data_IF_843912153609
#
_entry.id   IF_843912153609
#
_cell.length_a   1.000
_cell.length_b   1.000
_cell.length_c   1.000
_cell.angle_alpha   90.00
_cell.angle_beta   90.00
_cell.angle_gamma   90.00
#
_symmetry.space_group_name_H-M   'P 1'
#
loop_
_entity.id
_entity.type
_entity.pdbx_description
1 polymer ?
#
# COMPACT_ATOMS: atom_id res chain seq x y z
N UNK A 1 16.71 22.41 -10.71
CA UNK A 1 15.16 22.33 -9.98
C UNK A 1 14.31 21.91 -11.20
N UNK A 2 13.66 20.12 -10.94
CA UNK A 2 13.19 19.47 -11.75
C UNK A 2 11.82 18.75 -11.11
N UNK A 3 10.86 18.49 -11.46
CA UNK A 3 9.62 17.73 -11.57
C UNK A 3 9.77 16.32 -11.24
N UNK A 4 9.81 15.22 -10.59
CA UNK A 4 10.13 13.70 -10.37
C UNK A 4 9.06 13.72 -9.86
N UNK A 5 8.71 12.26 -10.60
CA UNK A 5 7.38 11.39 -9.90
C UNK A 5 7.93 10.21 -9.49
N UNK A 6 8.38 9.34 -8.41
CA UNK A 6 8.65 8.46 -7.66
C UNK A 6 8.07 7.26 -7.15
N UNK A 7 7.73 6.29 -7.95
CA UNK A 7 6.85 5.41 -7.47
C UNK A 7 7.54 4.47 -6.43
N UNK A 8 6.92 4.44 -5.21
CA UNK A 8 7.69 3.33 -4.24
C UNK A 8 6.89 1.98 -4.42
N UNK A 9 7.56 1.04 -4.50
CA UNK A 9 7.64 -0.67 -4.82
C UNK A 9 7.45 -0.84 -3.25
N UNK A 10 6.58 -2.24 -3.45
CA UNK A 10 5.93 -2.66 -1.91
C UNK A 10 7.28 -2.80 -0.95
N UNK A 11 8.55 -3.29 -1.45
CA UNK A 11 10.02 -3.07 -0.42
C UNK A 11 10.47 -1.81 -0.19
N UNK A 12 9.50 -0.61 -0.11
CA UNK A 12 9.78 0.64 0.50
C UNK A 12 8.85 0.78 1.33
N UNK A 13 7.87 -0.57 1.93
CA UNK A 13 7.38 -0.41 3.21
C UNK A 13 7.27 -1.54 3.89
N UNK A 14 7.16 -2.89 2.87
CA UNK A 14 7.49 -4.09 3.30
C UNK A 14 8.30 -5.14 3.10
N UNK A 15 9.79 -5.90 2.81
CA UNK A 15 10.63 -6.55 2.69
C UNK A 15 10.19 -8.30 2.74
N UNK A 16 10.02 -9.10 1.85
CA UNK A 16 10.24 -10.38 2.38
C UNK A 16 10.67 -10.61 3.27
N UNK A 17 10.11 -11.37 4.84
CA UNK A 17 10.13 -12.01 5.75
C UNK A 17 9.85 -10.92 6.88
N UNK A 18 9.45 -9.35 5.92
CA UNK A 18 9.49 -8.01 7.19
C UNK A 18 8.08 -8.62 8.29
N UNK A 19 7.45 -8.79 9.53
CA UNK A 19 6.54 -8.50 10.12
C UNK A 19 5.26 -8.01 9.85
N UNK A 20 4.18 -7.63 8.82
CA UNK A 20 3.27 -6.07 8.68
C UNK A 20 2.85 -5.38 9.85
N UNK A 21 3.75 -4.90 10.83
CA UNK A 21 3.27 -3.86 11.87
C UNK A 21 3.79 -2.77 11.03
N UNK A 22 3.04 -1.73 12.36
CA UNK A 22 3.04 -0.59 11.56
C UNK A 22 4.49 0.62 11.61
N UNK A 23 5.30 -0.07 12.75
CA UNK A 23 6.60 0.61 13.11
C UNK A 23 7.68 -0.42 11.74
N UNK A 24 7.44 -1.31 11.49
CA UNK A 24 8.65 -1.66 10.23
C UNK A 24 8.47 -0.98 9.29
N UNK A 25 7.04 -1.07 8.87
CA UNK A 25 6.48 -0.27 8.02
C UNK A 25 7.17 1.31 7.90
N UNK A 26 6.75 1.99 8.77
CA UNK A 26 7.37 3.40 9.30
C UNK A 26 8.87 3.29 9.06
N UNK A 27 9.68 2.49 9.86
CA UNK A 27 10.72 2.22 9.56
C UNK A 27 11.28 2.58 8.13
N UNK A 28 10.93 1.16 7.46
CA UNK A 28 11.45 1.00 6.03
C UNK A 28 10.94 2.14 5.18
N UNK A 29 9.57 3.26 5.59
CA UNK A 29 9.67 4.50 4.54
C UNK A 29 10.73 5.33 5.24
N UNK A 30 11.05 5.48 6.68
CA UNK A 30 11.85 6.65 6.88
C UNK A 30 13.33 6.36 6.56
N UNK A 31 14.13 4.80 5.74
CA UNK A 31 14.87 4.10 5.99
C UNK A 31 15.18 4.72 4.12
N UNK A 32 13.87 4.92 3.50
CA UNK A 32 13.72 5.29 1.91
C UNK A 32 13.62 6.30 1.51
N UNK A 33 12.68 7.43 2.20
CA UNK A 33 13.29 8.86 2.41
C UNK A 33 14.68 9.54 2.68
N UNK A 34 15.29 8.72 3.74
CA UNK A 34 16.64 9.01 3.95
C UNK A 34 17.64 9.34 2.99
N UNK A 35 17.69 8.08 1.72
CA UNK A 35 17.93 7.86 0.59
C UNK A 35 17.78 8.90 -0.74
N UNK A 36 16.39 9.03 -0.19
CA UNK A 36 16.07 10.28 -1.22
C UNK A 36 16.38 12.16 -0.78
N UNK A 37 16.54 12.04 0.47
CA UNK A 37 16.59 13.80 0.77
C UNK A 37 17.20 14.55 -0.09
N UNK A 38 18.41 14.28 -0.86
CA UNK A 38 18.98 15.08 -1.86
C UNK A 38 18.14 15.40 -3.11
N UNK A 39 17.78 14.52 -3.53
CA UNK A 39 16.56 14.56 -4.64
C UNK A 39 15.28 15.32 -3.86
N UNK A 40 14.97 14.71 -2.98
CA UNK A 40 13.67 15.43 -2.10
C UNK A 40 14.05 17.11 -2.23
N UNK A 41 15.05 17.44 -1.68
CA UNK A 41 15.58 19.02 -1.54
C UNK A 41 15.93 19.51 -2.64
N UNK A 42 16.34 19.21 -3.41
CA UNK A 42 16.80 20.43 -5.02
C UNK A 42 15.82 20.11 -5.85
N UNK A 43 14.37 19.53 -5.88
CA UNK A 43 12.96 18.87 -6.89
C UNK A 43 11.93 19.10 -6.09
N UNK A 44 11.04 19.47 -7.26
CA UNK A 44 9.57 18.96 -6.76
C UNK A 44 9.24 17.67 -6.92
N UNK A 45 8.83 16.71 -5.37
CA UNK A 45 8.63 15.46 -5.89
C UNK A 45 7.44 15.38 -5.77
N UNK A 46 6.68 14.23 -6.81
CA UNK A 46 5.40 13.33 -6.27
C UNK A 46 5.46 12.30 -5.79
N UNK A 47 5.62 11.83 -5.30
CA UNK A 47 5.25 10.07 -4.99
C UNK A 47 3.94 9.46 -5.33
N UNK A 48 4.37 8.21 -5.73
CA UNK A 48 3.23 7.31 -5.58
C UNK A 48 3.62 5.77 -4.85
N UNK A 49 2.88 5.02 -4.75
CA UNK A 49 3.19 3.94 -4.09
C UNK A 49 2.29 2.49 -4.53
N UNK A 50 2.93 1.37 -4.16
CA UNK A 50 1.83 0.14 -4.65
C UNK A 50 1.33 -0.11 -2.69
N UNK A 51 0.42 -0.60 -2.86
CA UNK A 51 -0.75 -1.17 -1.70
C UNK A 51 -0.77 -2.51 -1.20
N UNK A 52 -0.13 -3.71 -2.04
CA UNK A 52 -0.79 -5.15 -2.04
C UNK A 52 -0.72 -5.75 -0.73
N UNK A 53 0.50 -6.00 0.36
CA UNK A 53 0.64 -6.26 1.50
C UNK A 53 -0.67 -5.65 2.43
N UNK A 54 -0.83 -4.44 2.06
CA UNK A 54 -1.40 -3.39 3.18
C UNK A 54 -3.30 -3.82 2.67
N UNK A 55 -3.56 -3.19 1.09
CA UNK A 55 -4.84 -3.64 1.13
C UNK A 55 -5.69 -4.84 1.58
N UNK A 56 -4.47 -6.24 1.22
CA UNK A 56 -4.70 -7.24 1.78
C UNK A 56 -5.02 -7.46 2.53
N UNK A 57 -3.88 -7.02 3.82
CA UNK A 57 -4.41 -7.23 5.32
C UNK A 57 -5.59 -6.50 5.51
N UNK A 58 -5.89 -5.01 5.35
CA UNK A 58 -6.94 -4.59 5.14
C UNK A 58 -8.32 -5.58 4.71
N UNK A 59 -8.30 -6.30 3.64
CA UNK A 59 -9.35 -6.92 3.25
C UNK A 59 -9.60 -8.01 4.03
N UNK A 60 -8.74 -8.63 4.65
CA UNK A 60 -8.43 -10.32 5.69
C UNK A 60 -9.20 -9.56 7.00
N UNK A 61 -8.37 -8.43 7.58
CA UNK A 61 -9.67 -7.84 8.60
C UNK A 61 -10.53 -7.50 8.18
N UNK A 62 -11.53 -6.99 7.28
CA UNK A 62 -13.05 -6.83 6.76
C UNK A 62 -13.45 -8.99 6.56
N UNK A 63 -12.83 -9.27 6.25
CA UNK A 63 -13.56 -10.73 6.00
C UNK A 63 -13.65 -11.43 7.42
N UNK A 64 -12.43 -11.18 8.25
CA UNK A 64 -12.77 -12.15 9.31
C UNK A 64 -13.53 -11.49 10.40
N UNK A 65 -13.87 -9.94 10.22
CA UNK A 65 -15.18 -9.18 10.82
C UNK A 65 -16.38 -9.30 10.47
N UNK A 66 -16.80 -10.14 9.52
CA UNK A 66 -18.36 -10.01 8.37
C UNK A 66 -19.19 -10.16 9.70
N UNK A 67 -19.09 -11.08 10.79
CA UNK A 67 -20.51 -11.59 11.58
C UNK A 67 -20.33 -10.48 12.25
N UNK A 68 -19.60 -9.48 12.61
CA UNK A 68 -20.06 -8.31 13.71
C UNK A 68 -20.01 -7.32 12.80
N UNK A 69 -19.29 -6.74 11.81
CA UNK A 69 -19.95 -5.57 10.72
C UNK A 69 -19.52 -5.90 9.63
N UNK A 70 -20.97 -5.64 8.30
CA UNK A 70 -20.66 -5.50 6.61
C UNK A 70 -19.02 -5.44 6.06
N UNK A 71 -18.96 -6.36 5.64
CA UNK A 71 -17.52 -6.47 4.88
C UNK A 71 -17.42 -5.27 3.75
N UNK A 72 -16.20 -4.58 3.62
CA UNK A 72 -16.45 -3.17 2.22
C UNK A 72 -16.16 -4.26 1.12
N UNK A 73 -16.04 -3.72 0.31
CA UNK A 73 -16.19 -3.78 -1.21
C UNK A 73 -14.26 -3.94 -1.34
N UNK A 74 -13.72 -4.41 -2.24
CA UNK A 74 -12.17 -4.14 -2.20
C UNK A 74 -11.72 -2.45 -2.71
N UNK A 75 -12.80 -1.80 -3.59
CA UNK A 75 -11.82 -0.36 -3.63
C UNK A 75 -12.11 0.37 -2.38
N UNK A 76 -13.01 0.25 -1.36
CA UNK A 76 -13.28 1.19 -0.30
C UNK A 76 -11.79 0.38 0.44
N UNK A 77 -11.90 -0.78 0.45
CA UNK A 77 -10.39 -1.28 1.32
C UNK A 77 -9.26 -0.30 0.65
N UNK A 78 -8.97 -0.51 -0.51
CA UNK A 78 -7.95 0.34 -1.30
C UNK A 78 -7.79 1.86 -1.11
N UNK A 79 -9.06 2.56 -1.08
CA UNK A 79 -9.00 3.66 -0.26
C UNK A 79 -8.72 3.81 1.20
N UNK A 80 -9.14 3.16 1.93
CA UNK A 80 -8.53 2.96 3.32
C UNK A 80 -7.13 2.60 3.31
N UNK A 81 -6.88 1.87 2.12
CA UNK A 81 -4.87 0.99 2.42
C UNK A 81 -3.97 3.02 1.58
N UNK A 82 -5.31 3.72 1.13
CA UNK A 82 -4.43 5.02 0.72
C UNK A 82 -4.32 5.94 2.17
N UNK A 83 -4.88 6.11 3.13
CA UNK A 83 -5.34 6.63 4.16
C UNK A 83 -3.99 5.97 5.39
N UNK A 84 -3.57 4.87 5.25
CA UNK A 84 -2.69 4.42 5.95
C UNK A 84 -1.71 4.22 5.49
N UNK A 85 -1.30 4.12 4.57
CA UNK A 85 -0.08 4.25 3.82
C UNK A 85 0.41 5.73 3.48
N UNK A 86 -0.57 6.73 3.41
CA UNK A 86 -0.34 8.33 3.33
C UNK A 86 0.41 8.41 4.80
N UNK A 87 -0.41 8.11 5.89
CA UNK A 87 0.11 8.41 7.08
C UNK A 87 1.30 8.08 7.47
N UNK A 88 1.49 6.60 7.19
CA UNK A 88 3.01 6.12 7.19
C UNK A 88 4.29 7.14 6.48
N UNK A 89 3.36 7.41 5.78
CA UNK A 89 4.48 8.37 4.42
C UNK A 89 4.94 9.34 4.94
N UNK A 90 3.44 10.27 5.79
CA UNK A 90 3.81 11.76 6.06
C UNK A 90 4.61 11.46 7.37
N UNK A 91 5.10 10.29 8.63
CA UNK A 91 5.27 10.67 9.68
C UNK A 91 6.74 10.22 8.87
N UNK A 92 7.25 9.77 8.13
CA UNK A 92 8.61 9.06 7.73
C UNK A 92 9.41 10.41 6.97
N UNK A 93 8.62 11.09 6.28
CA UNK A 93 9.01 12.34 5.68
C UNK A 93 9.53 13.43 6.72
N UNK A 94 8.32 13.59 7.92
CA UNK A 94 8.28 14.44 8.58
C UNK A 94 10.03 14.48 9.58
N UNK A 95 10.09 13.19 9.80
CA UNK A 95 11.50 12.93 10.26
C UNK A 95 12.49 13.11 9.69
N UNK A 96 12.11 12.31 8.58
CA UNK A 96 13.72 13.12 7.70
C UNK A 96 13.89 14.34 7.49
N UNK A 97 12.71 15.39 7.38
CA UNK A 97 12.97 16.88 6.91
C UNK A 97 13.39 17.54 8.38
N UNK A 98 12.56 16.80 9.68
CA UNK A 98 12.97 17.76 10.70
C UNK A 98 14.66 17.54 10.61
N UNK A 99 15.28 16.39 10.58
CA UNK A 99 16.62 15.81 10.61
C UNK A 99 17.45 16.39 10.11
N UNK A 100 16.95 16.66 8.62
CA UNK A 100 17.61 17.63 7.68
C UNK A 100 17.42 18.86 7.48
N UNK A 101 16.87 19.51 8.27
CA UNK A 101 16.18 20.81 8.03
C UNK A 101 15.28 21.19 6.48
N UNK A 102 14.97 20.55 6.47
CA UNK A 102 14.05 20.53 5.00
C UNK A 102 12.64 21.66 5.36
N UNK A 103 12.34 22.38 4.83
CA UNK A 103 11.25 22.83 4.87
C UNK A 103 9.93 22.70 4.04
N UNK A 104 10.50 21.64 3.50
CA UNK A 104 8.98 21.34 1.91
C UNK A 104 7.98 20.63 3.13
N UNK A 105 6.36 20.91 2.99
CA UNK A 105 5.64 20.24 3.40
C UNK A 105 5.02 19.36 2.17
N UNK A 106 4.47 18.27 3.11
CA UNK A 106 3.64 17.04 2.03
C UNK A 106 2.22 16.51 2.68
N UNK A 107 1.64 15.88 1.72
CA UNK A 107 0.33 15.91 1.76
C UNK A 107 -0.01 14.52 1.13
N UNK A 108 -1.24 14.29 1.72
CA UNK A 108 -2.09 12.31 0.82
C UNK A 108 -3.19 13.43 0.42
N UNK A 109 -3.51 12.68 -1.05
CA UNK A 109 -4.25 13.37 -1.26
C UNK A 109 -5.25 11.75 -2.32
N UNK A 110 -6.14 11.42 -1.80
CA UNK A 110 -7.27 10.26 -1.81
C UNK A 110 -7.39 10.27 -3.60
N UNK A 111 -6.90 9.47 -4.29
CA UNK A 111 -7.04 8.84 -5.38
C UNK A 111 -7.65 8.29 -6.41
N UNK A 112 -8.43 8.88 -7.39
CA UNK A 112 -9.22 7.69 -7.77
C UNK A 112 -8.86 7.70 -9.39
N UNK A 113 -8.48 6.51 -9.64
CA UNK A 113 -8.09 6.26 -11.16
C UNK A 113 -9.37 5.46 -12.06
N UNK A 114 -9.55 6.27 -12.98
CA UNK A 114 -10.57 5.57 -13.75
C UNK A 114 -9.87 4.10 -14.68
N UNK A 115 -10.62 2.92 -14.89
CA UNK A 115 -10.31 2.35 -15.54
C UNK A 115 -11.58 1.55 -16.36
N UNK A 116 -10.86 0.97 -17.59
CA UNK A 116 -12.11 0.10 -18.67
C UNK A 116 -13.30 -0.47 -17.44
N UNK A 117 -14.69 -0.20 -18.25
CA UNK A 117 -15.28 -1.29 -17.67
C UNK A 117 -15.25 -2.59 -18.06
N UNK A 118 -14.98 -2.52 -19.52
CA UNK A 118 -15.12 -4.10 -20.37
C UNK A 118 -13.01 -4.93 -20.13
N UNK A 119 -12.59 -4.13 -19.39
CA UNK A 119 -11.26 -4.80 -19.44
C UNK A 119 -11.12 -6.35 -18.85
N UNK A 120 -10.28 -6.85 -19.54
CA UNK A 120 -10.16 -8.39 -19.81
C UNK A 120 -9.79 -8.89 -18.21
N UNK A 121 -9.22 -7.88 -17.53
CA UNK A 121 -8.46 -8.17 -16.08
C UNK A 121 -9.31 -8.35 -15.30
N UNK A 122 -10.84 -7.77 -15.54
CA UNK A 122 -12.25 -8.77 -14.64
C UNK A 122 -12.44 -9.71 -14.88
N UNK A 123 -12.23 -10.32 -16.15
CA UNK A 123 -12.33 -11.90 -16.22
C UNK A 123 -11.33 -12.72 -15.65
N UNK A 124 -10.34 -11.90 -15.93
CA UNK A 124 -8.42 -13.41 -15.18
C UNK A 124 -8.01 -12.39 -14.57
N UNK A 125 -7.84 -12.20 -13.18
CA UNK A 125 -7.46 -11.63 -11.84
C UNK A 125 -5.95 -12.45 -11.69
N UNK A 126 -5.04 -11.70 -12.03
CA UNK A 126 -3.34 -11.56 -12.02
C UNK A 126 -2.64 -10.88 -11.03
N UNK A 127 -3.44 -10.20 -10.21
CA UNK A 127 -2.54 -9.81 -8.88
C UNK A 127 -2.69 -10.23 -7.68
N UNK A 128 -1.73 -10.53 -7.20
CA UNK A 128 -1.74 -11.18 -5.74
C UNK A 128 -2.45 -9.28 -4.84
N UNK A 129 -2.75 -9.82 -3.79
CA UNK A 129 -3.10 -9.13 -2.69
C UNK A 129 -2.88 -10.42 -1.18
N UNK A 130 -2.75 -9.47 -0.11
CA UNK A 130 -2.58 -9.92 1.20
C UNK A 130 -1.63 -10.80 1.69
N UNK A 131 -1.83 -11.67 2.55
CA UNK A 131 -0.58 -12.61 2.55
C UNK A 131 -0.11 -14.21 2.15
N UNK A 132 0.47 -14.71 2.46
CA UNK A 132 1.08 -16.32 1.51
C UNK A 132 0.11 -17.26 2.19
N UNK A 133 -0.24 -17.84 1.65
CA UNK A 133 -1.70 -18.82 2.12
C UNK A 133 -0.86 -20.28 1.52
N UNK A 134 -0.75 -21.49 2.40
CA UNK A 134 -0.69 -22.58 2.35
C UNK A 134 -1.79 -22.82 1.15
N UNK A 135 -2.05 -23.87 0.41
CA UNK A 135 -2.39 -24.54 -1.00
C UNK A 135 -3.63 -24.72 -0.69
N UNK A 136 -3.30 -25.66 0.43
CA UNK A 136 -4.41 -25.95 1.24
C UNK A 136 -6.04 -25.02 2.05
N UNK A 137 -5.28 -23.96 2.42
CA UNK A 137 -6.53 -23.18 2.86
C UNK A 137 -6.68 -21.91 1.89
N UNK A 138 -6.04 -22.04 0.97
CA UNK A 138 -6.01 -20.82 -0.02
C UNK A 138 -7.06 -21.62 -1.01
N UNK A 139 -7.35 -23.07 -1.01
CA UNK A 139 -8.27 -23.30 -2.16
C UNK A 139 -9.62 -23.42 -0.82
N UNK A 140 -9.85 -23.53 0.25
CA UNK A 140 -10.91 -23.25 1.30
C UNK A 140 -11.27 -21.68 1.32
N UNK A 141 -10.69 -20.60 1.43
CA UNK A 141 -10.96 -19.49 1.03
C UNK A 141 -11.77 -19.27 0.16
N UNK A 142 -11.21 -19.75 -1.18
CA UNK A 142 -11.35 -19.51 -2.40
C UNK A 142 -13.44 -20.44 -2.54
N UNK A 143 -13.43 -21.51 -1.91
CA UNK A 143 -14.81 -22.13 -2.02
C UNK A 143 -15.63 -20.94 -1.39
N UNK A 144 -15.38 -20.91 0.13
CA UNK A 144 -15.90 -19.93 1.13
C UNK A 144 -16.59 -18.23 0.44
N UNK A 145 -15.46 -18.00 0.01
CA UNK A 145 -15.75 -16.53 -0.75
C UNK A 145 -15.60 -16.35 -2.00
N UNK A 146 -15.85 -17.51 -3.05
CA UNK A 146 -15.93 -16.86 -3.82
C UNK A 146 -14.56 -16.49 -5.21
N UNK A 147 -13.28 -16.95 -4.42
CA UNK A 147 -12.33 -15.78 -5.09
C UNK A 147 -11.56 -17.15 -6.17
N UNK A 148 -11.31 -16.40 -6.89
CA UNK A 148 -10.31 -16.73 -7.64
C UNK A 148 -8.52 -16.87 -7.61
N UNK A 149 -7.95 -17.91 -5.98
CA UNK A 149 -6.59 -17.95 -5.93
C UNK A 149 -6.12 -17.96 -7.34
N UNK A 150 -4.91 -17.32 -6.88
CA UNK A 150 -3.72 -17.76 -8.33
C UNK A 150 -2.13 -18.12 -7.12
N UNK A 151 -1.42 -19.14 -8.24
CA UNK A 151 0.11 -19.97 -7.47
C UNK A 151 0.51 -18.15 -7.73
#
# INVERSE_FOLDING_TARGET
MERIVIAFGGNALLRSGDKATYEIQLKRATDAFDKLTRVIENNEVVISHGNGPQVGGILLQNEASKSITPSLPLHACGAMSQGLIGEILLNAFDSIRAQNGIEKSASVIVTRTLVDRDDQAFKNPTKPIGPFYKKEEAEELARINGWKVKE
#
